data_IF_364094610787
#
_entry.id   IF_364094610787
#
_cell.length_a   1.000
_cell.length_b   1.000
_cell.length_c   1.000
_cell.angle_alpha   90.00
_cell.angle_beta   90.00
_cell.angle_gamma   90.00
#
_symmetry.space_group_name_H-M   'P 1'
#
loop_
_entity.id
_entity.type
_entity.pdbx_description
1 polymer ?
#
# COMPACT_ATOMS: atom_id res chain seq x y z
N UNK A 1 -23.98 45.57 -31.69
CA UNK A 1 -24.13 44.57 -30.80
C UNK A 1 -22.96 43.83 -31.02
N UNK A 2 -22.12 43.50 -30.02
CA UNK A 2 -20.61 42.86 -29.63
C UNK A 2 -21.39 41.99 -29.46
N UNK A 3 -21.08 40.50 -30.37
CA UNK A 3 -20.83 39.25 -30.03
C UNK A 3 -20.11 38.72 -29.22
N UNK A 4 -20.45 38.15 -28.13
CA UNK A 4 -18.87 37.58 -27.22
C UNK A 4 -19.21 36.29 -27.48
N UNK A 5 -18.08 35.79 -28.17
CA UNK A 5 -17.17 34.48 -28.29
C UNK A 5 -17.37 33.86 -27.35
N UNK A 6 -17.66 32.92 -26.96
CA UNK A 6 -17.22 32.31 -25.26
C UNK A 6 -16.05 31.44 -26.00
N UNK A 7 -15.43 31.87 -25.05
CA UNK A 7 -13.96 30.52 -25.38
C UNK A 7 -14.81 29.42 -24.74
N UNK A 8 -14.37 28.08 -25.68
CA UNK A 8 -14.31 26.36 -24.67
C UNK A 8 -13.68 26.65 -23.41
N UNK A 9 -14.56 26.79 -22.62
CA UNK A 9 -14.32 26.40 -21.03
C UNK A 9 -13.57 25.06 -20.67
N UNK A 10 -11.95 25.04 -20.45
CA UNK A 10 -10.84 24.13 -19.97
C UNK A 10 -11.81 23.78 -19.33
N UNK A 11 -12.21 22.19 -19.48
CA UNK A 11 -12.35 21.39 -18.59
C UNK A 11 -12.18 21.23 -17.50
N UNK A 12 -13.32 21.09 -16.21
CA UNK A 12 -12.56 20.97 -14.83
C UNK A 12 -11.84 19.69 -14.87
N UNK A 13 -10.72 19.65 -13.69
CA UNK A 13 -10.14 18.54 -13.51
C UNK A 13 -10.48 17.36 -13.29
N UNK A 14 -11.83 17.51 -12.66
CA UNK A 14 -12.20 16.10 -12.83
C UNK A 14 -13.30 15.54 -13.52
N UNK A 15 -13.15 16.23 -14.52
CA UNK A 15 -13.98 15.91 -16.28
C UNK A 15 -12.69 15.02 -16.78
N UNK A 16 -11.59 15.39 -16.65
CA UNK A 16 -10.40 15.04 -17.83
C UNK A 16 -10.01 13.89 -17.16
N UNK A 17 -9.99 13.43 -15.50
CA UNK A 17 -9.63 12.15 -15.05
C UNK A 17 -10.89 11.29 -15.50
N UNK A 18 -12.35 11.72 -15.52
CA UNK A 18 -13.28 11.18 -15.52
C UNK A 18 -13.04 10.35 -17.17
N UNK A 19 -12.51 10.64 -18.11
CA UNK A 19 -12.10 10.50 -19.86
C UNK A 19 -11.29 9.67 -19.98
N UNK A 20 -10.64 9.33 -18.90
CA UNK A 20 -9.65 7.69 -18.69
C UNK A 20 -9.63 6.32 -17.88
N UNK A 21 -10.90 6.67 -17.03
CA UNK A 21 -11.67 5.97 -16.29
C UNK A 21 -12.54 6.02 -15.64
N UNK A 22 -14.14 5.41 -15.75
CA UNK A 22 -15.46 5.64 -15.20
C UNK A 22 -15.35 4.97 -14.24
N UNK A 23 -14.58 5.97 -13.03
CA UNK A 23 -15.02 6.38 -11.52
C UNK A 23 -16.10 5.52 -10.80
N UNK A 24 -16.88 6.20 -11.50
CA UNK A 24 -18.94 5.52 -11.19
C UNK A 24 -18.62 4.43 -11.22
N UNK A 25 -18.61 3.73 -12.49
CA UNK A 25 -18.55 2.09 -12.67
C UNK A 25 -17.69 1.30 -11.91
N UNK A 26 -16.10 2.27 -11.42
CA UNK A 26 -15.19 1.01 -11.32
C UNK A 26 -16.35 1.43 -9.45
N UNK A 27 -16.72 1.77 -8.93
CA UNK A 27 -16.81 1.77 -7.64
C UNK A 27 -17.98 1.34 -7.48
N UNK A 28 -19.02 1.17 -8.16
CA UNK A 28 -20.32 0.56 -8.09
C UNK A 28 -19.72 -1.17 -8.48
N UNK A 29 -18.69 -1.54 -9.67
CA UNK A 29 -18.14 -2.86 -9.54
C UNK A 29 -17.79 -3.45 -8.12
N UNK A 30 -16.66 -2.18 -7.53
CA UNK A 30 -16.10 -2.93 -6.54
C UNK A 30 -16.96 -2.86 -5.20
N UNK A 31 -18.01 -2.14 -5.38
CA UNK A 31 -19.06 -2.25 -4.22
C UNK A 31 -19.86 -3.68 -4.54
N UNK A 32 -20.32 -4.20 -5.47
CA UNK A 32 -20.81 -5.44 -5.81
C UNK A 32 -20.24 -6.41 -5.89
N UNK A 33 -18.93 -6.51 -5.70
CA UNK A 33 -17.82 -7.89 -5.11
C UNK A 33 -17.63 -8.02 -4.06
N UNK A 34 -17.82 -7.09 -3.20
CA UNK A 34 -17.67 -6.77 -1.59
C UNK A 34 -18.65 -6.91 -0.96
N UNK A 35 -20.30 -6.65 -1.84
CA UNK A 35 -21.53 -7.24 -0.74
C UNK A 35 -21.83 -8.75 -1.12
N UNK A 36 -21.04 -9.52 -1.77
CA UNK A 36 -21.00 -10.75 -1.60
C UNK A 36 -20.22 -11.62 -0.50
N UNK A 37 -19.47 -10.81 0.48
CA UNK A 37 -18.84 -11.64 1.17
C UNK A 37 -19.34 -11.28 2.57
N UNK A 38 -19.61 -11.85 3.45
CA UNK A 38 -19.97 -12.06 4.80
C UNK A 38 -20.17 -10.64 5.96
N UNK A 39 -20.57 -10.63 6.61
CA UNK A 39 -20.75 -9.46 7.86
C UNK A 39 -20.90 -7.87 7.45
N UNK A 40 -20.90 -7.72 6.26
CA UNK A 40 -21.27 -6.09 5.99
C UNK A 40 -22.07 -5.16 6.43
N UNK A 41 -23.22 -6.02 7.18
CA UNK A 41 -24.05 -5.44 8.33
C UNK A 41 -24.22 -6.08 9.09
N UNK A 42 -23.22 -6.28 10.08
CA UNK A 42 -23.73 -6.86 11.31
C UNK A 42 -23.14 -6.25 12.23
N UNK A 43 -24.23 -6.63 13.60
CA UNK A 43 -24.47 -5.55 14.69
C UNK A 43 -23.11 -5.91 15.67
N UNK A 44 -22.07 -7.25 15.55
CA UNK A 44 -20.71 -7.00 15.93
C UNK A 44 -20.16 -5.60 15.26
N UNK A 45 -19.98 -5.05 14.69
CA UNK A 45 -19.49 -3.90 14.12
C UNK A 45 -19.85 -2.66 15.23
N UNK A 46 -20.68 -3.08 16.17
CA UNK A 46 -21.10 -2.20 17.30
C UNK A 46 -19.91 -1.97 17.94
N UNK A 47 -19.82 -0.66 18.38
CA UNK A 47 -18.75 -0.79 19.90
C UNK A 47 -17.01 -0.82 18.88
N UNK A 48 -17.15 -0.84 18.13
CA UNK A 48 -15.65 -1.45 17.30
C UNK A 48 -15.30 -0.36 17.22
N UNK A 49 -15.28 1.00 16.84
CA UNK A 49 -14.92 2.63 16.77
C UNK A 49 -14.09 2.91 18.12
N UNK A 50 -15.22 2.73 19.16
CA UNK A 50 -14.57 3.18 20.56
C UNK A 50 -13.29 2.09 20.87
N UNK A 51 -13.54 1.12 20.84
CA UNK A 51 -12.43 0.02 21.37
C UNK A 51 -11.08 0.36 19.87
N UNK A 52 -11.05 0.37 18.82
CA UNK A 52 -9.52 1.10 18.12
C UNK A 52 -9.53 2.28 18.30
N UNK A 53 -10.29 3.48 19.02
CA UNK A 53 -9.74 4.67 19.35
C UNK A 53 -9.12 4.26 20.82
N UNK A 54 -9.24 3.25 21.64
CA UNK A 54 -8.09 3.07 23.11
C UNK A 54 -7.21 2.40 22.40
N UNK A 55 -7.03 1.15 21.75
CA UNK A 55 -5.94 0.69 20.97
C UNK A 55 -5.14 1.06 20.32
N UNK A 56 -5.37 1.94 19.31
CA UNK A 56 -4.76 2.62 18.30
C UNK A 56 -3.60 3.85 19.34
N UNK A 57 -4.65 4.41 20.39
CA UNK A 57 -3.55 5.51 21.14
C UNK A 57 -2.79 4.70 21.84
N UNK A 58 -3.04 3.44 22.11
CA UNK A 58 -2.34 2.54 23.11
C UNK A 58 -1.24 1.83 22.44
N UNK A 59 -1.13 1.48 20.91
CA UNK A 59 -0.56 1.37 19.88
C UNK A 59 0.75 2.48 19.57
N UNK A 60 0.53 3.10 19.80
CA UNK A 60 1.41 4.33 19.34
C UNK A 60 2.26 4.36 20.21
N UNK A 61 1.89 4.96 22.07
CA UNK A 61 2.86 4.40 22.99
C UNK A 61 3.48 3.29 23.00
N UNK A 62 3.27 2.08 22.90
CA UNK A 62 4.33 1.04 22.84
C UNK A 62 5.23 1.01 21.27
N UNK A 63 4.76 1.31 19.98
CA UNK A 63 5.24 1.40 19.01
C UNK A 63 6.42 2.46 19.36
N UNK A 64 6.17 3.27 19.69
CA UNK A 64 7.41 4.66 20.15
C UNK A 64 8.27 4.29 21.39
N UNK A 65 7.96 3.35 21.93
CA UNK A 65 8.98 2.80 23.59
C UNK A 65 9.51 1.71 22.95
N UNK A 66 9.06 0.72 21.38
CA UNK A 66 9.96 -0.35 20.98
C UNK A 66 11.00 0.43 20.07
N UNK A 67 10.54 1.35 19.04
CA UNK A 67 11.40 1.80 17.85
C UNK A 67 11.85 3.11 18.14
N UNK A 68 11.73 4.46 19.33
CA UNK A 68 11.64 5.37 19.17
C UNK A 68 11.09 6.31 18.22
N UNK A 69 10.09 6.05 17.27
CA UNK A 69 9.55 6.61 16.09
C UNK A 69 8.55 6.90 16.80
N UNK A 70 7.84 7.81 16.69
CA UNK A 70 6.61 8.75 16.91
C UNK A 70 6.50 9.81 16.06
N UNK A 71 4.65 9.48 15.07
CA UNK A 71 4.50 10.77 14.13
C UNK A 71 4.78 12.03 15.01
N UNK A 72 5.08 13.14 14.03
CA UNK A 72 4.92 14.49 14.00
C UNK A 72 3.60 15.55 14.22
N UNK A 73 2.28 14.99 13.38
CA UNK A 73 1.70 14.96 13.12
C UNK A 73 0.55 14.87 14.03
N UNK A 74 0.56 14.67 15.46
CA UNK A 74 -0.01 14.43 16.49
C UNK A 74 -1.00 13.00 16.87
N UNK A 75 -1.36 12.92 17.74
CA UNK A 75 -2.12 12.16 18.32
C UNK A 75 -2.46 11.28 17.34
N UNK A 76 -2.59 9.85 17.09
CA UNK A 76 -3.17 8.91 15.72
C UNK A 76 -5.12 8.46 16.12
N UNK A 77 -5.38 8.96 14.86
CA UNK A 77 -6.86 8.77 15.09
C UNK A 77 -7.26 7.30 14.11
N UNK A 78 -7.70 6.64 14.84
CA UNK A 78 -8.69 5.60 14.08
C UNK A 78 -9.99 5.54 13.48
N UNK A 79 -10.57 5.29 12.52
CA UNK A 79 -11.49 5.04 11.75
C UNK A 79 -11.72 3.35 11.46
N UNK A 80 -13.40 3.02 11.81
CA UNK A 80 -13.57 2.02 11.42
C UNK A 80 -14.51 2.26 10.22
N UNK A 81 -14.83 1.35 9.43
CA UNK A 81 -15.46 1.79 8.27
C UNK A 81 -15.65 0.28 8.00
N UNK A 82 -17.04 0.42 6.65
CA UNK A 82 -16.98 -0.57 6.10
C UNK A 82 -16.32 -0.94 4.82
N UNK A 83 -16.64 -2.01 4.14
CA UNK A 83 -15.69 -2.50 2.69
C UNK A 83 -16.06 -1.43 1.48
N UNK A 84 -17.19 -0.55 1.43
CA UNK A 84 -18.05 0.25 0.33
C UNK A 84 -16.84 1.60 0.68
N UNK A 85 -16.90 2.14 2.10
CA UNK A 85 -16.37 3.20 2.73
C UNK A 85 -14.67 3.51 2.51
N UNK A 86 -13.90 1.76 2.55
CA UNK A 86 -12.84 1.97 2.52
C UNK A 86 -12.62 1.52 1.34
N UNK A 87 -13.56 0.62 -0.07
CA UNK A 87 -13.62 1.34 -1.62
C UNK A 87 -13.40 2.75 -1.91
N UNK A 88 -14.15 3.84 -1.11
CA UNK A 88 -14.36 5.32 -1.90
C UNK A 88 -13.13 6.11 -1.49
N UNK A 89 -12.72 5.56 -0.39
CA UNK A 89 -11.26 6.16 -0.18
C UNK A 89 -9.97 5.80 -0.65
N UNK A 90 -10.36 4.94 -0.91
CA UNK A 90 -8.94 4.43 -2.39
C UNK A 90 -9.48 5.30 -3.48
N UNK A 91 -10.66 4.81 -3.83
CA UNK A 91 -10.60 5.47 -5.44
C UNK A 91 -10.50 6.70 -5.31
N UNK A 92 -10.65 7.97 -4.19
CA UNK A 92 -10.48 9.00 -4.02
C UNK A 92 -8.85 9.24 -4.52
N UNK A 93 -8.33 8.92 -3.52
CA UNK A 93 -6.61 8.20 -3.29
C UNK A 93 -6.44 8.35 -4.85
N UNK A 94 -6.40 6.96 -5.58
CA UNK A 94 -6.36 6.62 -6.76
C UNK A 94 -6.46 7.74 -7.84
N UNK A 95 -7.73 8.77 -7.88
CA UNK A 95 -7.60 9.54 -8.56
C UNK A 95 -6.67 10.90 -8.23
N UNK A 96 -6.55 11.39 -7.12
CA UNK A 96 -5.25 12.22 -7.13
C UNK A 96 -3.89 11.32 -7.21
N UNK A 97 -3.53 10.27 -7.00
CA UNK A 97 -2.36 9.56 -7.31
C UNK A 97 -2.25 9.62 -9.28
N UNK A 98 -3.29 9.53 -9.71
CA UNK A 98 -3.27 9.55 -11.03
C UNK A 98 -3.54 10.85 -11.83
N UNK A 99 -3.43 12.09 -11.00
CA UNK A 99 -3.95 13.56 -11.51
C UNK A 99 -2.84 13.69 -12.78
N UNK A 100 -1.88 14.04 -11.97
CA UNK A 100 -0.73 14.32 -13.16
C UNK A 100 -0.73 13.56 -14.17
N UNK A 101 -0.89 12.06 -14.23
CA UNK A 101 -0.38 11.23 -15.29
C UNK A 101 -1.38 11.69 -16.39
N UNK A 102 -2.70 11.73 -15.97
CA UNK A 102 -3.76 11.90 -16.91
C UNK A 102 -4.08 13.61 -17.38
N UNK A 103 -3.27 14.33 -16.70
CA UNK A 103 -2.96 15.67 -17.14
C UNK A 103 -2.37 15.83 -18.62
N UNK A 104 -0.88 14.78 -18.21
CA UNK A 104 0.09 14.58 -19.35
C UNK A 104 -0.76 13.94 -20.68
N UNK A 105 -1.54 12.90 -20.08
CA UNK A 105 -2.02 12.43 -21.37
C UNK A 105 -2.96 12.78 -22.31
N UNK A 106 -3.61 13.77 -21.69
CA UNK A 106 -5.23 14.60 -22.60
C UNK A 106 -4.26 15.64 -23.04
N UNK A 107 -2.75 16.21 -22.80
CA UNK A 107 -2.30 16.91 -23.60
C UNK A 107 -1.45 16.65 -25.15
N UNK A 108 -1.34 15.02 -24.81
CA UNK A 108 -1.31 14.40 -26.12
C UNK A 108 -2.25 14.21 -26.93
N UNK A 109 -2.27 14.75 -28.30
CA UNK A 109 -3.13 14.25 -29.51
C UNK A 109 -3.49 12.80 -29.90
N UNK A 110 -2.27 11.59 -29.58
CA UNK A 110 -2.60 10.48 -29.89
C UNK A 110 -3.13 9.57 -29.01
N UNK A 111 -3.00 9.82 -27.77
CA UNK A 111 -3.72 10.09 -26.77
C UNK A 111 -5.44 9.90 -26.48
N UNK A 112 -6.15 10.20 -27.29
CA UNK A 112 -7.63 10.48 -27.11
C UNK A 112 -8.06 9.26 -26.19
N UNK A 113 -8.94 9.27 -25.19
CA UNK A 113 -9.70 8.43 -24.21
C UNK A 113 -10.61 7.72 -25.27
N UNK A 114 -10.70 6.52 -25.26
CA UNK A 114 -12.18 5.92 -25.57
C UNK A 114 -12.63 5.15 -24.46
N UNK A 115 -14.42 5.87 -24.69
CA UNK A 115 -14.85 5.00 -23.57
C UNK A 115 -15.15 3.59 -23.55
N UNK A 116 -14.43 3.28 -24.60
CA UNK A 116 -14.68 1.58 -24.21
C UNK A 116 -13.49 1.22 -23.26
N UNK A 117 -12.17 1.69 -23.87
CA UNK A 117 -11.17 1.21 -22.93
C UNK A 117 -11.49 2.01 -21.31
N UNK A 118 -11.74 3.32 -21.13
CA UNK A 118 -11.99 4.11 -20.12
C UNK A 118 -12.91 2.71 -18.86
N UNK A 119 -14.07 2.35 -19.82
CA UNK A 119 -14.52 1.09 -19.42
C UNK A 119 -14.43 0.26 -18.69
N UNK A 120 -13.63 -0.58 -19.61
CA UNK A 120 -12.58 -1.72 -19.25
C UNK A 120 -11.74 -1.50 -18.36
N UNK A 121 -10.82 -0.32 -18.03
CA UNK A 121 -10.20 -0.04 -17.23
C UNK A 121 -10.85 -0.14 -15.63
N UNK A 122 -12.31 0.55 -16.01
CA UNK A 122 -12.86 0.89 -14.34
C UNK A 122 -13.62 -0.67 -14.13
N UNK A 123 -13.88 -1.48 -14.56
CA UNK A 123 -14.48 -3.30 -14.75
C UNK A 123 -12.92 -3.69 -14.28
N UNK A 124 -12.07 -3.66 -14.43
CA UNK A 124 -10.52 -4.03 -13.70
C UNK A 124 -10.10 -3.84 -12.16
N UNK A 125 -10.19 -2.02 -12.57
CA UNK A 125 -9.87 -1.29 -11.12
C UNK A 125 -11.28 -2.02 -9.86
N UNK A 126 -12.44 -1.89 -10.59
CA UNK A 126 -13.56 -1.88 -9.89
C UNK A 126 -13.69 -3.69 -9.32
N UNK A 127 -13.12 -4.71 -9.81
CA UNK A 127 -13.64 -5.68 -9.66
C UNK A 127 -11.96 -6.35 -8.60
N UNK A 128 -10.89 -5.24 -8.90
CA UNK A 128 -9.41 -5.50 -8.11
C UNK A 128 -9.65 -4.80 -6.45
N UNK A 129 -10.50 -3.77 -6.54
CA UNK A 129 -10.09 -2.94 -5.27
C UNK A 129 -11.79 -3.93 -4.58
N UNK A 130 -12.56 -4.02 -4.98
CA UNK A 130 -14.11 -4.97 -4.57
C UNK A 130 -12.93 -6.65 -3.81
N UNK A 131 -12.39 -7.00 -5.10
CA UNK A 131 -11.91 -8.22 -3.96
C UNK A 131 -11.10 -7.57 -3.21
N UNK A 132 -9.76 -7.00 -2.73
CA UNK A 132 -8.55 -6.27 -2.06
C UNK A 132 -9.62 -6.13 -0.59
N UNK A 133 -10.59 -5.36 -0.75
CA UNK A 133 -11.76 -4.47 0.17
C UNK A 133 -12.21 -6.04 1.07
N UNK A 134 -12.50 -7.02 0.63
CA UNK A 134 -12.71 -8.36 1.36
C UNK A 134 -11.42 -8.59 2.49
N UNK A 135 -10.46 -8.06 2.10
CA UNK A 135 -9.28 -8.93 2.52
C UNK A 135 -8.88 -8.21 3.50
N UNK A 136 -8.28 -6.66 3.04
CA UNK A 136 -7.90 -5.76 3.96
C UNK A 136 -8.63 -5.72 5.39
N UNK A 137 -7.89 -5.56 6.33
CA UNK A 137 -7.85 -5.72 7.94
C UNK A 137 -7.51 -3.84 8.59
N UNK A 138 -6.67 -3.36 8.06
CA UNK A 138 -6.00 -2.13 8.36
C UNK A 138 -5.64 -1.61 7.18
N UNK A 139 -5.63 0.10 7.46
CA UNK A 139 -4.68 0.21 6.34
C UNK A 139 -4.27 2.02 6.62
N UNK A 140 -2.72 2.28 6.91
CA UNK A 140 -2.86 3.61 7.13
C UNK A 140 -2.87 4.55 6.28
N UNK A 141 -3.53 5.62 6.07
CA UNK A 141 -3.94 6.70 4.94
C UNK A 141 -2.40 7.21 4.03
N UNK A 142 -1.73 6.68 3.73
CA UNK A 142 -0.61 7.56 3.01
C UNK A 142 -0.84 8.87 2.40
N UNK A 143 -1.87 8.81 1.81
CA UNK A 143 -2.00 10.10 0.65
C UNK A 143 -2.84 10.46 1.13
N UNK A 144 -2.47 11.38 2.43
CA UNK A 144 -3.00 12.53 3.04
C UNK A 144 -2.73 14.00 1.68
N UNK A 145 -3.76 14.53 1.83
CA UNK A 145 -3.51 15.96 0.89
C UNK A 145 -3.74 17.15 1.47
N UNK A 146 -3.37 18.28 1.12
CA UNK A 146 -3.71 19.38 1.88
C UNK A 146 -4.78 20.29 1.00
N UNK A 147 -5.68 19.76 0.20
CA UNK A 147 -7.04 19.96 0.19
C UNK A 147 -8.17 19.07 0.52
N UNK A 148 -8.04 18.18 1.75
CA UNK A 148 -8.94 17.80 2.46
C UNK A 148 -8.76 18.36 4.42
N UNK A 149 -9.94 18.14 4.54
CA UNK A 149 -10.00 18.97 5.94
C UNK A 149 -9.25 17.88 6.89
N UNK A 150 -8.49 19.22 7.80
CA UNK A 150 -7.54 17.88 8.59
C UNK A 150 -8.02 16.95 9.63
N UNK A 151 -9.30 16.74 9.88
CA UNK A 151 -9.92 15.93 10.43
C UNK A 151 -10.23 14.57 9.26
N UNK A 152 -10.22 14.47 8.01
CA UNK A 152 -9.93 13.03 7.41
C UNK A 152 -8.80 12.97 6.63
N UNK A 153 -7.81 13.91 7.18
CA UNK A 153 -5.91 13.29 7.16
C UNK A 153 -5.44 12.63 8.28
N UNK A 154 -4.22 11.93 7.86
CA UNK A 154 -3.76 11.15 9.10
C UNK A 154 -4.43 9.88 9.75
N UNK A 155 -5.11 9.17 9.09
CA UNK A 155 -6.01 8.50 9.63
C UNK A 155 -5.64 6.60 9.77
N UNK A 156 -5.86 5.94 10.62
CA UNK A 156 -5.11 4.42 10.59
C UNK A 156 -7.06 3.18 10.40
N UNK A 157 -7.19 3.44 9.15
CA UNK A 157 -8.65 2.78 8.67
C UNK A 157 -8.49 1.05 9.21
N UNK A 158 -9.52 0.62 9.45
CA UNK A 158 -9.69 -0.45 10.09
C UNK A 158 -11.10 -1.11 9.24
N UNK A 159 -11.12 -2.06 8.92
CA UNK A 159 -12.31 -2.88 7.74
C UNK A 159 -12.93 -3.63 9.26
N UNK A 160 -13.74 -3.07 9.74
CA UNK A 160 -14.53 -3.74 10.80
C UNK A 160 -14.84 -5.47 10.54
N UNK A 161 -16.17 -5.42 8.50
CA UNK A 161 -16.70 -6.75 8.31
C UNK A 161 -15.76 -7.94 8.12
N UNK A 162 -14.38 -7.54 8.10
CA UNK A 162 -13.21 -7.84 7.58
C UNK A 162 -12.75 -8.93 8.91
N UNK A 163 -12.74 -8.15 9.96
CA UNK A 163 -12.09 -8.20 11.54
C UNK A 163 -13.42 -9.43 11.75
N UNK A 164 -14.43 -9.34 12.25
CA UNK A 164 -15.20 -10.02 12.38
C UNK A 164 -15.01 -11.44 11.75
N UNK A 165 -15.08 -11.06 10.24
CA UNK A 165 -14.85 -12.75 9.44
C UNK A 165 -13.41 -13.56 10.03
N UNK A 166 -12.52 -12.59 10.38
CA UNK A 166 -11.49 -13.25 10.64
C UNK A 166 -11.32 -13.72 12.40
N UNK A 167 -11.80 -13.21 12.89
CA UNK A 167 -12.48 -13.11 14.50
C UNK A 167 -12.94 -14.76 14.64
N UNK A 168 -14.33 -14.73 14.07
CA UNK A 168 -14.77 -15.81 13.75
C UNK A 168 -14.76 -17.12 13.12
N UNK A 169 -13.33 -16.49 12.33
CA UNK A 169 -12.95 -18.09 11.40
C UNK A 169 -11.97 -18.76 12.25
N UNK A 170 -11.08 -18.12 13.04
CA UNK A 170 -9.85 -18.69 13.84
C UNK A 170 -10.38 -18.71 15.48
N UNK A 171 -11.07 -18.08 15.66
CA UNK A 171 -11.41 -18.57 16.96
C UNK A 171 -10.81 -17.12 17.75
N UNK A 172 -10.26 -16.09 17.11
CA UNK A 172 -9.26 -14.96 17.89
C UNK A 172 -10.38 -13.98 19.57
N UNK A 173 -9.22 -13.94 19.98
CA UNK A 173 -10.01 -13.13 21.32
C UNK A 173 -9.83 -11.73 20.60
N UNK A 174 -10.84 -10.99 20.70
CA UNK A 174 -11.18 -9.94 19.79
C UNK A 174 -10.11 -8.38 20.33
N UNK A 175 -10.02 -8.36 21.49
CA UNK A 175 -9.34 -7.61 22.49
C UNK A 175 -7.84 -7.71 21.99
N UNK A 176 -7.21 -8.46 22.04
CA UNK A 176 -6.11 -8.92 21.51
C UNK A 176 -5.07 -8.80 19.99
N UNK A 177 -6.49 -9.12 19.24
CA UNK A 177 -6.30 -9.43 17.51
C UNK A 177 -6.57 -7.93 17.70
N UNK A 178 -7.31 -6.87 17.91
CA UNK A 178 -7.44 -5.71 17.62
C UNK A 178 -6.45 -4.73 18.22
N UNK A 179 -5.74 -5.04 19.34
CA UNK A 179 -4.43 -4.03 19.40
C UNK A 179 -2.88 -4.84 18.64
N UNK A 180 -3.27 -5.98 18.72
CA UNK A 180 -2.13 -6.98 17.94
C UNK A 180 -2.21 -5.61 16.04
N UNK A 181 -3.29 -5.87 15.65
CA UNK A 181 -3.74 -5.16 14.24
C UNK A 181 -3.17 -3.96 14.56
N UNK A 182 -3.77 -3.11 15.33
CA UNK A 182 -3.57 -1.48 15.90
C UNK A 182 -2.07 -1.19 15.82
N UNK A 183 -0.84 -2.17 16.16
CA UNK A 183 0.58 -2.23 16.46
C UNK A 183 1.01 -2.14 15.01
N UNK A 184 0.66 -3.07 14.30
CA UNK A 184 1.00 -2.77 12.83
C UNK A 184 0.79 -1.49 12.05
N UNK A 185 -0.35 -1.02 12.08
CA UNK A 185 -1.22 -0.15 11.31
C UNK A 185 -0.50 1.24 11.59
N UNK A 186 -0.35 1.21 12.75
CA UNK A 186 0.22 2.71 13.94
C UNK A 186 1.70 2.82 13.24
N UNK A 187 2.73 1.31 13.29
CA UNK A 187 3.64 1.07 13.17
C UNK A 187 4.55 2.03 11.70
N UNK A 188 3.16 1.53 10.84
CA UNK A 188 3.33 2.28 9.52
C UNK A 188 3.26 3.91 9.35
N UNK A 189 1.90 4.62 10.64
CA UNK A 189 1.56 5.82 10.43
C UNK A 189 3.23 5.81 10.77
N UNK A 190 3.84 5.94 11.93
CA UNK A 190 4.90 6.25 12.82
C UNK A 190 6.02 6.49 12.06
N UNK A 191 6.45 5.06 10.72
CA UNK A 191 7.69 5.37 9.85
C UNK A 191 7.76 6.24 8.77
N UNK A 192 5.97 6.83 8.65
CA UNK A 192 5.91 7.72 7.43
C UNK A 192 5.67 9.05 7.98
N UNK A 193 5.29 9.08 9.19
CA UNK A 193 5.22 10.78 9.94
C UNK A 193 5.85 11.04 11.06
N UNK A 194 6.43 10.29 11.03
CA UNK A 194 7.82 10.31 12.13
C UNK A 194 9.02 10.17 11.80
N UNK A 195 9.44 10.41 10.90
CA UNK A 195 10.67 10.44 9.52
C UNK A 195 10.27 11.45 8.62
N UNK A 196 10.48 12.92 8.74
CA UNK A 196 10.15 14.09 8.24
C UNK A 196 10.43 14.14 6.56
N UNK A 197 11.46 12.94 6.07
CA UNK A 197 11.31 13.33 4.73
C UNK A 197 10.69 11.70 3.80
N UNK A 198 10.18 10.98 4.48
CA UNK A 198 9.79 9.34 4.28
C UNK A 198 9.14 9.78 3.30
N UNK A 199 7.65 10.16 4.08
CA UNK A 199 6.45 10.57 3.12
C UNK A 199 6.62 11.38 1.62
N UNK A 200 7.11 12.40 1.56
CA UNK A 200 8.21 12.92 0.57
C UNK A 200 8.25 12.12 -0.31
N UNK A 201 9.48 11.83 -0.08
CA UNK A 201 10.86 10.56 -1.03
C UNK A 201 9.62 9.30 -1.18
N UNK A 202 8.95 8.78 -1.05
CA UNK A 202 7.87 7.54 -1.16
C UNK A 202 6.84 8.23 -2.18
N UNK A 203 5.83 9.30 -1.93
CA UNK A 203 5.15 9.92 -3.74
C UNK A 203 6.17 10.19 -4.59
N UNK A 204 7.66 10.96 -4.34
CA UNK A 204 8.31 11.22 -5.53
C UNK A 204 8.76 9.70 -6.25
N UNK A 205 9.11 9.28 -5.71
CA UNK A 205 9.12 7.65 -5.80
C UNK A 205 8.17 7.08 -6.93
N UNK A 206 6.89 7.54 -6.27
CA UNK A 206 5.90 7.24 -7.03
C UNK A 206 5.37 7.75 -8.36
N UNK A 207 5.87 8.89 -8.18
CA UNK A 207 5.38 10.43 -9.25
C UNK A 207 6.52 9.65 -9.87
N UNK A 208 7.66 9.58 -10.37
CA UNK A 208 8.92 9.64 -10.99
C UNK A 208 8.61 8.10 -11.83
N UNK A 209 7.87 7.14 -11.20
CA UNK A 209 7.05 5.56 -11.97
C UNK A 209 6.28 5.94 -13.10
N UNK A 210 5.29 7.07 -12.20
CA UNK A 210 4.28 7.50 -13.09
C UNK A 210 4.91 8.47 -14.43
N UNK A 211 5.86 9.47 -14.44
CA UNK A 211 6.32 10.11 -15.53
C UNK A 211 6.98 9.24 -16.53
N UNK A 212 7.35 8.23 -16.26
CA UNK A 212 8.18 6.90 -17.33
C UNK A 212 6.87 6.33 -17.97
N UNK A 213 5.38 6.25 -17.50
CA UNK A 213 4.54 5.46 -17.90
C UNK A 213 3.23 5.94 -18.92
N UNK A 214 4.18 5.67 -20.30
CA UNK A 214 3.17 5.85 -21.42
C UNK A 214 2.04 5.42 -21.33
N UNK A 215 1.08 5.94 -22.44
CA UNK A 215 -0.36 5.58 -22.40
C UNK A 215 -0.86 3.83 -22.75
N UNK A 216 0.13 3.03 -24.01
CA UNK A 216 0.28 1.89 -24.05
C UNK A 216 0.59 1.19 -22.78
N UNK A 217 1.25 1.74 -21.69
CA UNK A 217 2.15 0.87 -20.35
C UNK A 217 0.46 0.57 -19.76
N UNK A 218 -0.55 1.37 -19.79
CA UNK A 218 -1.86 0.79 -18.92
C UNK A 218 -2.80 -0.01 -19.88
N UNK A 219 -2.69 -0.36 -20.83
CA UNK A 219 -3.23 -1.37 -21.56
C UNK A 219 -2.72 -2.85 -20.59
N UNK A 220 -3.65 -3.04 -19.66
CA UNK A 220 -3.61 -4.40 -18.89
C UNK A 220 -3.79 -5.21 -19.59
N UNK A 221 -4.74 -5.41 -20.32
CA UNK A 221 -5.47 -6.09 -21.52
C UNK A 221 -3.87 -7.00 -22.42
N UNK A 222 -3.43 -5.55 -22.89
CA UNK A 222 -2.33 -5.94 -23.41
C UNK A 222 -1.11 -6.03 -22.81
N UNK A 223 -0.80 -6.00 -21.82
CA UNK A 223 0.04 -6.51 -20.71
C UNK A 223 -0.58 -8.20 -20.66
N UNK A 224 -1.44 -7.91 -20.14
CA UNK A 224 -1.85 -9.62 -20.18
C UNK A 224 -1.65 -10.72 -21.27
N UNK A 225 -2.05 -10.20 -22.63
CA UNK A 225 -1.51 -11.02 -23.60
C UNK A 225 -0.41 -11.38 -23.80
N UNK A 226 0.48 -9.91 -23.76
CA UNK A 226 1.90 -10.53 -23.99
C UNK A 226 2.83 -11.67 -22.98
N UNK A 227 2.34 -11.29 -21.67
CA UNK A 227 2.32 -12.79 -20.76
C UNK A 227 2.27 -13.47 -21.11
N UNK A 228 0.29 -13.84 -21.59
CA UNK A 228 0.60 -15.46 -21.91
C UNK A 228 0.92 -15.91 -23.08
N UNK A 229 1.59 -14.96 -24.04
CA UNK A 229 1.88 -15.36 -25.48
C UNK A 229 3.67 -15.68 -24.73
N UNK A 230 4.41 -15.21 -24.38
CA UNK A 230 5.45 -15.04 -23.98
C UNK A 230 5.41 -16.54 -22.94
N UNK A 231 4.72 -17.23 -22.28
CA UNK A 231 4.79 -18.20 -21.82
C UNK A 231 4.51 -19.51 -22.39
N UNK A 232 3.48 -19.32 -23.48
CA UNK A 232 3.30 -20.10 -24.74
C UNK A 232 4.57 -20.50 -25.86
N UNK A 233 5.72 -19.42 -25.61
CA UNK A 233 6.72 -19.33 -26.36
C UNK A 233 7.74 -19.79 -25.33
N UNK A 234 7.39 -20.73 -23.93
CA UNK A 234 8.84 -21.01 -22.96
C UNK A 234 9.42 -19.94 -22.97
N UNK A 235 9.27 -18.60 -22.99
CA UNK A 235 10.52 -17.34 -22.82
C UNK A 235 10.74 -16.60 -21.54
N UNK A 236 9.22 -17.41 -20.96
CA UNK A 236 8.94 -16.36 -19.32
C UNK A 236 10.23 -16.27 -18.33
N UNK A 237 10.72 -15.44 -18.54
CA UNK A 237 11.73 -15.37 -17.14
C UNK A 237 11.30 -14.85 -15.57
N UNK A 238 12.14 -15.66 -14.64
CA UNK A 238 11.51 -15.67 -13.49
C UNK A 238 11.74 -14.26 -12.77
N UNK A 239 10.81 -13.47 -13.10
CA UNK A 239 10.98 -11.95 -11.70
C UNK A 239 10.31 -11.16 -12.37
N UNK A 240 9.61 -10.64 -13.37
CA UNK A 240 9.12 -9.60 -14.09
C UNK A 240 7.50 -9.67 -14.23
N UNK A 241 6.47 -9.78 -13.60
CA UNK A 241 5.01 -9.59 -14.06
C UNK A 241 4.78 -9.32 -15.11
N UNK A 242 3.96 -8.96 -15.30
CA UNK A 242 3.28 -7.90 -16.49
C UNK A 242 3.93 -6.72 -16.67
N UNK A 243 4.42 -5.86 -15.39
CA UNK A 243 5.50 -4.31 -15.54
C UNK A 243 6.75 -4.56 -15.67
N UNK A 244 7.57 -5.53 -15.26
CA UNK A 244 8.45 -6.01 -15.85
C UNK A 244 9.16 -6.20 -17.29
N UNK A 245 8.06 -6.53 -17.99
CA UNK A 245 8.17 -6.46 -19.47
C UNK A 245 7.94 -5.49 -20.24
N UNK A 246 7.43 -4.19 -19.82
CA UNK A 246 7.02 -3.08 -20.54
C UNK A 246 7.99 -1.69 -20.20
N UNK A 247 9.15 -2.36 -19.04
CA UNK A 247 9.49 -1.47 -18.10
C UNK A 247 10.63 -0.71 -18.84
N UNK A 248 11.01 0.58 -18.87
CA UNK A 248 12.48 0.96 -19.53
C UNK A 248 13.41 0.92 -17.98
N UNK A 249 14.73 0.51 -17.98
CA UNK A 249 16.01 0.94 -17.48
C UNK A 249 15.73 1.29 -15.33
N UNK A 250 14.72 2.76 -16.22
CA UNK A 250 14.82 4.19 -15.14
C UNK A 250 13.65 3.51 -14.38
N UNK A 251 12.98 3.02 -14.94
CA UNK A 251 11.58 2.46 -14.58
C UNK A 251 11.85 1.20 -13.74
N UNK A 252 12.20 0.62 -13.97
CA UNK A 252 12.92 -1.07 -13.14
C UNK A 252 13.50 -0.57 -11.97
N UNK A 253 14.58 0.32 -12.07
CA UNK A 253 15.17 0.76 -10.80
C UNK A 253 14.16 1.65 -9.77
N UNK A 254 13.38 2.35 -10.54
CA UNK A 254 12.45 3.05 -9.51
C UNK A 254 11.39 1.92 -8.80
N UNK A 255 10.85 0.77 -9.53
CA UNK A 255 10.65 -0.41 -8.74
C UNK A 255 11.38 -0.87 -8.00
N UNK A 256 12.43 -1.12 -8.39
CA UNK A 256 13.53 -2.04 -6.98
C UNK A 256 14.09 -0.64 -5.83
N UNK A 257 13.54 0.26 -5.89
CA UNK A 257 13.58 1.26 -4.90
C UNK A 257 12.66 1.23 -3.87
N UNK A 258 10.82 1.20 -4.57
CA UNK A 258 9.93 1.48 -3.92
C UNK A 258 9.48 -0.54 -3.53
N UNK A 259 10.13 -1.47 -4.05
CA UNK A 259 9.84 -2.52 -3.71
C UNK A 259 10.92 -2.79 -2.54
N UNK A 260 12.05 -2.48 -2.39
CA UNK A 260 13.43 -1.98 -1.55
C UNK A 260 12.39 -1.69 -0.06
N UNK A 261 11.63 -0.36 -0.08
CA UNK A 261 11.70 0.33 1.07
C UNK A 261 10.51 -0.12 1.65
N UNK A 262 9.38 -0.65 0.71
CA UNK A 262 7.74 -1.84 1.00
C UNK A 262 8.16 -2.63 1.75
N UNK A 263 9.35 -3.58 1.44
CA UNK A 263 9.88 -5.03 1.72
C UNK A 263 10.74 -4.28 3.59
N UNK A 264 10.94 -3.48 3.79
CA UNK A 264 11.49 -2.87 5.27
C UNK A 264 10.50 -2.15 6.00
N UNK A 265 9.50 -1.38 5.32
CA UNK A 265 8.61 -1.11 6.40
C UNK A 265 8.05 -1.95 6.90
N UNK A 266 6.98 -3.21 5.87
CA UNK A 266 6.65 -4.49 5.96
C UNK A 266 7.21 -4.99 6.80
N UNK A 267 8.44 -5.35 6.96
CA UNK A 267 9.19 -6.28 7.99
C UNK A 267 9.30 -5.46 9.17
N UNK A 268 9.32 -4.39 9.07
CA UNK A 268 9.19 -3.64 10.01
C UNK A 268 8.05 -3.48 10.81
N UNK A 269 7.12 -2.99 10.03
CA UNK A 269 6.04 -3.53 11.10
C UNK A 269 5.94 -4.69 11.77
N UNK A 270 6.16 -5.53 11.39
CA UNK A 270 5.85 -7.03 11.66
C UNK A 270 6.89 -7.56 13.18
N UNK A 271 8.22 -6.92 12.76
CA UNK A 271 9.03 -7.24 13.97
C UNK A 271 8.84 -5.64 14.95
N UNK A 272 8.28 -5.01 14.78
CA UNK A 272 7.51 -4.05 15.76
C UNK A 272 6.24 -4.16 16.60
N UNK A 273 5.48 -5.04 15.96
CA UNK A 273 4.57 -5.51 16.02
C UNK A 273 4.60 -6.81 17.05
N UNK A 274 5.41 -7.64 16.95
CA UNK A 274 5.79 -9.17 17.58
C UNK A 274 6.70 -8.13 18.81
N UNK A 275 7.53 -7.40 19.03
CA UNK A 275 8.20 -6.72 20.17
C UNK A 275 7.42 -6.17 20.98
N UNK A 276 6.35 -5.28 20.49
CA UNK A 276 5.70 -4.28 21.21
C UNK A 276 4.41 -4.98 22.25
N UNK A 277 4.15 -6.36 20.90
CA UNK A 277 2.90 -7.24 21.42
C UNK A 277 3.21 -7.66 23.00
N UNK A 278 4.75 -8.13 23.24
CA UNK A 278 5.18 -8.86 24.73
C UNK A 278 4.92 -8.43 25.70
N UNK A 279 4.00 -9.68 26.23
CA UNK A 279 3.73 -9.44 27.78
C UNK A 279 1.63 -8.48 27.70
N UNK A 280 1.75 -7.71 26.47
CA UNK A 280 0.69 -6.79 26.40
C UNK A 280 -0.77 -7.61 25.25
N UNK A 281 -0.18 -8.36 24.41
CA UNK A 281 -0.76 -9.11 23.42
C UNK A 281 -1.06 -10.85 24.04
N UNK A 282 -1.90 -11.08 23.72
CA UNK A 282 -2.39 -13.00 24.49
C UNK A 282 -2.61 -13.18 23.32
N UNK A 283 -1.61 -14.84 22.79
CA UNK A 283 -1.94 -15.41 21.09
C UNK A 283 -1.37 -14.79 20.19
N UNK A 284 -0.74 -13.89 19.91
CA UNK A 284 0.18 -13.05 19.35
C UNK A 284 0.87 -14.24 18.23
N UNK A 285 1.51 -15.19 18.33
CA UNK A 285 2.00 -16.35 17.57
C UNK A 285 0.60 -17.11 17.04
N UNK A 286 -0.43 -17.39 17.72
CA UNK A 286 -1.98 -17.72 16.75
C UNK A 286 -2.30 -16.77 15.92
N UNK A 287 -2.27 -15.41 15.80
CA UNK A 287 -3.00 -14.56 15.05
C UNK A 287 -1.69 -14.19 14.03
N UNK A 288 0.06 -14.37 14.04
CA UNK A 288 0.32 -14.55 13.03
C UNK A 288 0.49 -15.63 12.55
N UNK A 289 0.13 -16.80 12.41
CA UNK A 289 -0.42 -18.30 12.27
C UNK A 289 -1.62 -18.17 11.26
N UNK A 290 -2.51 -17.77 12.27
CA UNK A 290 -3.98 -17.78 11.17
C UNK A 290 -3.45 -16.16 9.88
N UNK A 291 -3.04 -15.54 10.38
CA UNK A 291 -2.50 -14.48 8.69
C UNK A 291 -1.77 -15.40 7.76
N UNK A 292 -0.57 -16.27 7.97
CA UNK A 292 0.19 -16.80 7.34
C UNK A 292 -0.63 -17.85 6.53
N UNK A 293 -1.63 -18.51 6.84
CA UNK A 293 -2.20 -19.73 6.55
C UNK A 293 -3.40 -18.68 5.61
N UNK A 294 -3.69 -17.51 5.84
CA UNK A 294 -4.36 -16.47 5.11
C UNK A 294 -3.80 -16.39 3.58
N UNK A 295 -2.36 -15.59 4.22
CA UNK A 295 -1.19 -15.37 2.91
C UNK A 295 -1.19 -16.70 2.02
N UNK A 296 -1.43 -18.04 2.03
CA UNK A 296 -0.72 -19.06 1.76
C UNK A 296 -1.53 -19.05 0.08
N UNK A 297 -0.59 -19.19 -1.00
CA UNK A 297 -1.15 -18.97 -2.34
C UNK A 297 -2.39 -20.02 -2.36
N UNK A 298 -3.90 -19.27 -3.05
CA UNK A 298 -4.82 -19.98 -3.53
C UNK A 298 -4.36 -21.31 -4.84
N UNK A 299 -5.44 -22.07 -4.61
CA UNK A 299 -4.96 -22.90 -5.87
C UNK A 299 -6.61 -22.45 -6.72
N UNK A 300 -5.98 -22.99 -8.10
CA UNK A 300 -6.57 -23.00 -9.43
C UNK A 300 -7.22 -20.99 -9.73
N UNK A 301 -8.41 -20.88 -10.70
CA UNK A 301 -8.36 -19.36 -11.28
C UNK A 301 -7.88 -18.25 -9.73
N UNK A 302 -8.42 -18.63 -8.63
CA UNK A 302 -7.97 -17.29 -7.72
C UNK A 302 -6.31 -17.36 -7.66
N UNK A 303 -5.25 -18.70 -8.02
CA UNK A 303 -4.07 -18.26 -7.64
C UNK A 303 -3.47 -17.44 -9.41
N UNK A 304 -4.16 -17.55 -10.09
CA UNK A 304 -3.71 -16.85 -11.65
C UNK A 304 -4.32 -15.32 -11.27
N UNK A 305 -5.31 -15.01 -10.60
CA UNK A 305 -5.70 -13.39 -10.02
C UNK A 305 -4.78 -13.19 -9.01
N UNK A 306 -4.52 -13.71 -8.12
CA UNK A 306 -3.02 -13.06 -7.61
C UNK A 306 -1.87 -12.68 -7.92
N UNK A 307 -1.64 -13.84 -9.24
CA UNK A 307 -0.43 -12.99 -9.93
C UNK A 307 -0.54 -12.28 -10.78
N UNK A 308 -1.83 -11.89 -11.17
CA UNK A 308 -2.47 -10.88 -11.86
C UNK A 308 -1.62 -9.31 -11.79
N UNK A 309 -1.93 -9.52 -9.86
CA UNK A 309 -2.34 -8.19 -8.73
C UNK A 309 -0.89 -8.30 -8.74
N UNK A 310 0.44 -8.95 -8.49
CA UNK A 310 1.59 -8.78 -8.10
C UNK A 310 1.08 -9.35 -6.76
N UNK A 311 0.10 -9.99 -6.13
CA UNK A 311 0.50 -10.16 -4.38
C UNK A 311 1.00 -11.58 -4.02
N UNK A 312 1.74 -12.49 -4.96
CA UNK A 312 3.13 -13.79 -5.02
C UNK A 312 3.88 -12.68 -4.79
N UNK A 313 4.55 -11.36 -5.23
CA UNK A 313 5.39 -11.00 -5.06
C UNK A 313 5.44 -9.92 -3.68
N UNK A 314 4.28 -9.62 -3.32
CA UNK A 314 3.82 -8.77 -2.24
C UNK A 314 4.22 -9.38 -1.04
N UNK A 315 3.71 -10.92 -0.94
CA UNK A 315 3.43 -11.75 0.04
C UNK A 315 5.45 -12.67 0.15
N UNK A 316 6.36 -12.26 -0.91
CA UNK A 316 7.76 -12.59 -0.72
C UNK A 316 8.75 -11.31 0.01
N UNK A 317 7.63 -9.93 -0.42
CA UNK A 317 8.32 -8.83 0.22
C UNK A 317 8.58 -8.63 2.22
N UNK A 318 7.35 -9.52 2.65
CA UNK A 318 7.37 -9.17 3.99
C UNK A 318 8.29 -10.39 4.61
N UNK A 319 8.37 -11.82 4.30
CA UNK A 319 9.23 -12.41 4.81
C UNK A 319 10.94 -12.07 4.56
N UNK A 320 11.20 -10.96 3.11
CA UNK A 320 12.55 -10.63 2.78
C UNK A 320 12.83 -9.46 3.79
N UNK A 321 11.73 -8.63 3.89
CA UNK A 321 11.98 -7.64 5.35
C UNK A 321 12.38 -8.07 6.49
N UNK A 322 11.62 -8.93 6.96
CA UNK A 322 12.30 -9.41 8.48
C UNK A 322 13.75 -10.13 8.33
N UNK A 323 13.60 -10.91 7.52
CA UNK A 323 15.04 -10.89 7.64
C UNK A 323 16.22 -10.36 6.96
N UNK A 324 15.82 -9.31 6.31
CA UNK A 324 17.04 -8.63 6.46
C UNK A 324 17.32 -7.59 8.00
N UNK A 325 15.98 -7.51 8.25
CA UNK A 325 16.36 -6.95 9.81
C UNK A 325 16.80 -7.55 10.62
N UNK A 326 16.81 -9.03 10.31
CA UNK A 326 17.36 -9.51 10.69
C UNK A 326 18.64 -9.82 11.41
N UNK A 327 19.48 -9.96 10.11
CA UNK A 327 20.77 -10.27 9.65
C UNK A 327 21.17 -8.41 9.88
N UNK A 328 20.79 -7.91 9.70
CA UNK A 328 21.10 -6.11 10.07
C UNK A 328 21.58 -6.07 11.24
N UNK A 329 20.95 -6.62 12.35
CA UNK A 329 20.81 -6.48 13.87
C UNK A 329 21.73 -7.77 14.82
N UNK A 330 21.60 -8.98 13.58
CA UNK A 330 22.86 -9.84 14.02
C UNK A 330 24.28 -9.38 13.65
N UNK A 331 24.68 -8.25 13.09
CA UNK A 331 25.89 -7.48 12.92
C UNK A 331 26.43 -6.03 13.73
N UNK A 332 24.91 -5.69 13.44
CA UNK A 332 25.36 -4.43 14.19
C UNK A 332 24.37 -4.06 15.30
N UNK A 333 23.20 -4.43 16.02
CA UNK A 333 22.06 -3.87 16.44
C UNK A 333 21.27 -3.61 16.21
N UNK A 334 20.14 -2.36 16.90
CA UNK A 334 19.07 -1.79 16.08
C UNK A 334 19.91 -0.37 15.80
N UNK A 335 20.76 -0.40 16.45
CA UNK A 335 21.74 1.24 15.82
C UNK A 335 22.05 1.05 14.63
N UNK A 336 22.63 0.03 13.84
CA UNK A 336 23.08 -0.35 12.71
C UNK A 336 21.38 0.18 11.94
N UNK A 337 20.42 -0.88 12.47
CA UNK A 337 19.29 -0.71 11.50
C UNK A 337 18.51 0.76 11.37
N UNK A 338 18.82 1.63 12.46
CA UNK A 338 17.99 2.88 13.00
C UNK A 338 18.71 3.83 11.79
N UNK A 339 19.97 3.65 11.18
CA UNK A 339 20.44 4.58 9.81
C UNK A 339 19.69 4.59 9.16
N UNK A 340 18.78 3.40 8.55
CA UNK A 340 17.49 3.38 7.75
C UNK A 340 16.32 4.92 8.05
N UNK A 341 16.60 5.33 8.85
CA UNK A 341 15.70 6.57 9.19
C UNK A 341 16.30 8.02 9.00
N UNK A 342 17.57 7.50 9.36
CA UNK A 342 18.37 8.85 9.17
C UNK A 342 18.28 9.63 7.63
N UNK A 343 18.42 9.27 6.27
CA UNK A 343 18.35 9.84 5.18
C UNK A 343 17.98 9.16 4.26
N UNK A 344 17.25 9.67 3.17
CA UNK A 344 16.20 8.52 1.69
C UNK A 344 17.77 7.34 1.01
N UNK A 345 19.18 8.20 1.11
CA UNK A 345 20.11 7.31 0.40
C UNK A 345 20.29 6.25 1.72
N UNK A 346 19.99 6.13 2.85
CA UNK A 346 20.39 4.82 3.77
C UNK A 346 19.29 3.71 3.52
N UNK A 347 18.36 4.18 2.84
CA UNK A 347 17.33 3.21 2.11
C UNK A 347 17.94 1.83 1.85
N UNK A 348 17.19 0.81 2.07
CA UNK A 348 17.85 -0.73 0.79
C UNK A 348 17.27 -0.18 -0.52
N UNK A 349 17.80 -0.54 -1.52
CA UNK A 349 17.18 -1.45 -2.63
C UNK A 349 16.25 -3.17 -2.10
N UNK A 350 15.59 -3.46 -3.41
CA UNK A 350 14.74 -4.44 -3.32
C UNK A 350 16.43 -5.78 -3.39
N UNK A 351 17.63 -5.74 -3.98
CA UNK A 351 18.76 -6.15 -3.87
C UNK A 351 19.38 -6.29 -2.65
N UNK A 352 19.43 -5.33 -2.31
CA UNK A 352 19.80 -5.04 -0.74
C UNK A 352 18.90 -5.85 0.89
N UNK A 353 17.41 -5.87 0.29
CA UNK A 353 17.03 -6.62 1.10
C UNK A 353 17.05 -8.17 1.11
N UNK A 354 17.27 -8.12 -0.37
CA UNK A 354 17.35 -10.05 -0.49
C UNK A 354 18.85 -10.24 -0.39
N UNK A 355 19.79 -9.32 0.04
CA UNK A 355 21.31 -10.05 0.09
C UNK A 355 21.75 -8.40 1.31
N UNK A 356 21.56 -8.71 2.63
CA UNK A 356 21.71 -7.53 3.60
C UNK A 356 23.22 -7.22 3.70
N UNK A 357 23.98 -8.27 3.38
CA UNK A 357 25.86 -8.03 3.60
C UNK A 357 26.12 -6.95 2.61
N UNK A 358 25.13 -6.57 1.11
CA UNK A 358 25.46 -5.37 0.28
C UNK A 358 25.06 -4.29 1.35
N UNK A 359 24.01 -4.02 2.19
CA UNK A 359 23.57 -3.15 2.60
C UNK A 359 24.73 -2.62 3.70
N UNK A 360 24.63 -3.74 4.46
CA UNK A 360 25.71 -3.46 5.56
C UNK A 360 27.22 -3.10 5.29
N UNK A 361 27.70 -3.41 3.94
CA UNK A 361 29.21 -2.75 3.58
C UNK A 361 28.99 -1.49 3.06
N UNK A 362 27.77 -1.10 1.85
CA UNK A 362 27.68 0.21 2.13
C UNK A 362 27.49 1.28 2.93
N UNK A 363 26.64 0.86 4.23
CA UNK A 363 26.33 1.52 5.15
C UNK A 363 27.95 1.65 6.14
N UNK A 364 28.81 0.68 5.74
CA UNK A 364 30.08 0.85 6.70
C UNK A 364 31.05 2.11 6.00
N UNK A 365 30.95 1.78 4.50
CA UNK A 365 31.56 2.65 3.62
C UNK A 365 31.12 4.42 3.65
N UNK A 366 30.13 4.38 4.55
CA UNK A 366 29.33 6.11 4.31
C UNK A 366 30.13 7.21 5.56
N UNK A 367 30.57 8.00 4.87
CA UNK A 367 31.05 8.65 6.42
C UNK A 367 30.08 9.04 7.09
N UNK A 368 30.81 8.84 8.70
CA UNK A 368 30.01 8.78 10.08
C UNK A 368 29.81 10.50 9.69
N UNK A 369 28.92 11.43 10.02
CA UNK A 369 28.87 12.75 10.07
C UNK A 369 28.44 12.80 11.23
N UNK A 370 29.36 13.72 11.88
CA UNK A 370 29.40 13.83 13.20
C UNK A 370 27.94 14.45 14.07
N UNK A 371 27.83 14.30 15.05
CA UNK A 371 25.96 14.41 15.11
C UNK A 371 26.09 16.23 14.95
N UNK A 372 25.14 16.46 14.62
CA UNK A 372 24.76 17.98 14.76
C UNK A 372 24.64 18.26 16.27
N UNK A 373 25.02 19.09 17.17
CA UNK A 373 25.64 19.71 17.89
C UNK A 373 24.29 20.85 18.72
#
# INVERSE_FOLDING_TARGET
VAGAVRRPGVPLMSEMAAAFVDWDLAERVAIRVADRAPFGGSHHLDGLTAEFDDHTARAEDLVQATTGLRALSGDARARVVGRADWIRANLASLQRLLRPLFARMADDPDDEPSAVSARLGALELGAMLGWMSTRVLGQYDLLVLEDEAAEDQDIVYYVGPNLVALERRYAFHPPDFHLWLALHEVTHRAQFMGVPWMREHYLGLVSSLLDGADAESFDLVAALRSTLDRRRAGTADQGGGVLGAISTPGQQATMDRIGGLMSLLEGHGDVTMDRAGIGVVTGADRFARGMSDRRRPASGPRRLFQRLVGLEAKLAQYAQGEAFIAAVEAHGGTVLLDRVWEAPEHLPDLVEIRQPGLWIERMASLPVEPPVG
#
